data_IF_647935940063
#
_entry.id   IF_647935940063
#
_cell.length_a   1.000
_cell.length_b   1.000
_cell.length_c   1.000
_cell.angle_alpha   90.00
_cell.angle_beta   90.00
_cell.angle_gamma   90.00
#
_symmetry.space_group_name_H-M   'P 1'
#
loop_
_entity.id
_entity.type
_entity.pdbx_description
1 polymer ?
#
# COMPACT_ATOMS: atom_id res chain seq x y z
N UNK A 1 -0.60 27.28 17.97
CA UNK A 1 -1.88 26.12 18.27
C UNK A 1 -2.74 27.17 17.61
N UNK A 2 -3.01 27.16 16.19
CA UNK A 2 -3.57 28.36 15.74
C UNK A 2 -5.52 27.79 15.55
N UNK A 3 -6.24 28.37 16.70
CA UNK A 3 -7.71 27.88 17.20
C UNK A 3 -8.25 29.09 15.77
N UNK A 4 -8.75 28.41 15.19
CA UNK A 4 -8.99 28.52 13.67
C UNK A 4 -10.72 28.83 14.11
N UNK A 5 -11.63 28.93 15.70
CA UNK A 5 -12.71 29.45 15.84
C UNK A 5 -14.14 28.52 15.12
N UNK A 6 -13.88 27.55 14.45
CA UNK A 6 -14.88 26.52 14.32
C UNK A 6 -15.50 25.27 14.38
N UNK A 7 -15.37 24.73 15.96
CA UNK A 7 -15.66 24.05 16.85
C UNK A 7 -17.35 24.28 16.39
N UNK A 8 -18.08 25.35 16.30
CA UNK A 8 -19.41 25.11 16.24
C UNK A 8 -19.64 24.80 14.70
N UNK A 9 -18.66 25.23 13.64
CA UNK A 9 -19.49 25.02 12.47
C UNK A 9 -19.26 23.18 11.90
N UNK A 10 -18.04 22.41 12.27
CA UNK A 10 -17.93 21.38 12.19
C UNK A 10 -19.58 20.43 12.69
N UNK A 11 -20.37 19.89 11.36
CA UNK A 11 -21.12 18.92 11.89
C UNK A 11 -20.75 17.50 11.75
N UNK A 12 -19.86 16.80 11.02
CA UNK A 12 -19.28 15.94 10.79
C UNK A 12 -18.09 15.53 10.26
N UNK A 13 -17.69 14.44 10.96
CA UNK A 13 -15.95 13.97 10.41
C UNK A 13 -16.18 12.77 10.12
N UNK A 14 -15.00 12.44 9.45
CA UNK A 14 -14.74 10.94 8.45
C UNK A 14 -13.09 10.62 8.74
N UNK A 15 -13.34 9.11 9.39
CA UNK A 15 -12.04 8.70 9.44
C UNK A 15 -11.78 7.30 9.11
N UNK A 16 -11.07 6.48 9.50
CA UNK A 16 -11.48 5.18 9.24
C UNK A 16 -12.20 4.71 10.38
N UNK A 17 -12.33 3.23 10.47
CA UNK A 17 -13.20 2.83 10.95
C UNK A 17 -12.74 2.37 12.95
N UNK A 18 -11.49 2.92 13.18
CA UNK A 18 -11.05 2.43 14.19
C UNK A 18 -11.90 3.15 15.55
N UNK A 19 -12.28 2.22 16.19
CA UNK A 19 -12.88 2.19 17.27
C UNK A 19 -12.47 3.44 18.32
N UNK A 20 -11.49 3.98 18.66
CA UNK A 20 -11.30 5.26 20.04
C UNK A 20 -11.12 6.45 18.84
N UNK A 21 -11.04 6.57 17.62
CA UNK A 21 -11.59 7.61 16.75
C UNK A 21 -13.01 7.90 16.65
N UNK A 22 -13.82 6.62 16.35
CA UNK A 22 -15.03 6.90 16.34
C UNK A 22 -15.42 7.17 18.10
N UNK A 23 -15.04 6.27 18.54
CA UNK A 23 -15.65 7.30 20.52
C UNK A 23 -15.26 8.51 20.78
N UNK A 24 -13.93 9.27 20.42
CA UNK A 24 -13.55 10.54 20.44
C UNK A 24 -14.24 11.73 19.36
N UNK A 25 -14.98 11.36 18.52
CA UNK A 25 -15.95 11.82 17.35
C UNK A 25 -17.27 11.71 17.99
N UNK A 26 -17.42 10.70 18.63
CA UNK A 26 -19.11 10.51 18.91
C UNK A 26 -19.54 11.03 20.17
N UNK A 27 -18.63 10.28 20.86
CA UNK A 27 -18.99 10.45 22.53
C UNK A 27 -18.32 11.92 23.10
N UNK A 28 -16.96 12.31 22.52
CA UNK A 28 -16.41 13.31 22.84
C UNK A 28 -16.88 14.56 22.79
N UNK A 29 -16.39 14.54 21.09
CA UNK A 29 -16.85 15.83 20.09
C UNK A 29 -18.08 16.17 19.84
N UNK A 30 -19.38 14.69 19.98
CA UNK A 30 -20.70 15.32 19.38
C UNK A 30 -20.82 15.19 18.60
N UNK A 31 -19.73 14.62 17.38
CA UNK A 31 -20.08 14.99 16.02
C UNK A 31 -20.91 13.71 15.32
N UNK A 32 -21.25 14.27 14.09
CA UNK A 32 -21.89 12.91 13.50
C UNK A 32 -20.23 12.23 12.88
N UNK A 33 -20.10 10.94 12.54
CA UNK A 33 -19.28 10.37 12.23
C UNK A 33 -19.65 9.09 11.07
N UNK A 34 -18.75 9.57 10.16
CA UNK A 34 -18.88 8.70 9.07
C UNK A 34 -17.90 8.53 8.60
N UNK A 35 -18.07 6.69 8.14
CA UNK A 35 -16.60 5.90 7.78
C UNK A 35 -16.06 6.74 6.52
N UNK A 36 -14.55 5.96 6.39
CA UNK A 36 -13.98 6.54 5.28
C UNK A 36 -14.17 5.63 4.39
N UNK A 37 -14.73 6.24 2.99
CA UNK A 37 -15.33 5.41 1.47
C UNK A 37 -13.52 4.51 1.20
N UNK A 38 -12.46 5.58 1.08
CA UNK A 38 -10.95 5.03 0.75
C UNK A 38 -10.51 4.04 1.44
N UNK A 39 -10.65 4.20 2.91
CA UNK A 39 -10.26 3.22 3.99
C UNK A 39 -11.08 1.63 3.78
N UNK A 40 -12.23 2.02 3.53
CA UNK A 40 -13.41 0.64 3.22
C UNK A 40 -12.62 -0.10 2.01
N UNK A 41 -12.63 0.65 1.13
CA UNK A 41 -11.93 -0.02 -0.41
C UNK A 41 -11.41 -0.51 -0.11
N UNK A 42 -10.10 -0.07 0.84
CA UNK A 42 -8.56 -1.02 0.98
C UNK A 42 -8.94 -2.43 2.05
N UNK A 43 -9.84 -1.51 2.80
CA UNK A 43 -9.88 -2.99 3.19
C UNK A 43 -10.52 -4.13 2.80
N UNK A 44 -11.16 -3.89 1.59
CA UNK A 44 -12.27 -5.25 0.74
C UNK A 44 -10.76 -5.53 -0.14
N UNK A 45 -10.10 -5.05 -0.62
CA UNK A 45 -9.30 -5.11 -1.48
C UNK A 45 -7.94 -6.39 -0.96
N UNK A 46 -7.76 -5.42 0.50
CA UNK A 46 -6.69 -5.98 1.25
C UNK A 46 -7.31 -8.10 1.62
N UNK A 47 -8.75 -7.82 1.88
CA UNK A 47 -9.33 -9.21 2.35
C UNK A 47 -9.20 -10.12 0.93
N UNK A 48 -9.60 -9.70 -0.15
CA UNK A 48 -9.24 -10.38 -1.66
C UNK A 48 -7.91 -11.08 -1.89
N UNK A 49 -6.70 -9.58 -1.52
CA UNK A 49 -5.23 -10.16 -1.67
C UNK A 49 -4.37 -11.34 -0.83
N UNK A 50 -5.25 -11.67 0.24
CA UNK A 50 -5.27 -12.57 1.40
C UNK A 50 -5.81 -13.94 1.24
N UNK A 51 -6.42 -14.17 0.03
CA UNK A 51 -6.70 -15.19 -0.52
C UNK A 51 -5.44 -16.51 -0.70
N UNK A 52 -5.76 -17.52 -0.63
CA UNK A 52 -4.65 -18.43 -0.56
C UNK A 52 -4.25 -18.58 -1.69
N UNK A 53 -4.24 -18.33 -2.78
CA UNK A 53 -4.11 -18.71 -4.23
C UNK A 53 -2.82 -17.46 -4.46
N UNK A 54 -4.04 -16.17 -4.33
CA UNK A 54 -3.20 -14.81 -4.60
C UNK A 54 -1.91 -14.74 -3.27
N UNK A 55 -1.84 -14.76 -1.88
CA UNK A 55 -0.92 -14.93 -0.99
C UNK A 55 0.27 -15.43 -1.90
N UNK A 56 0.09 -16.51 -2.07
CA UNK A 56 1.38 -17.12 -2.55
C UNK A 56 2.58 -16.76 -3.68
N UNK A 57 1.55 -16.57 -4.99
CA UNK A 57 2.19 -15.63 -5.78
C UNK A 57 3.05 -14.22 -5.15
N UNK A 58 1.99 -13.56 -4.15
CA UNK A 58 2.45 -11.92 -3.75
C UNK A 58 3.58 -12.67 -3.01
N UNK A 59 3.71 -13.29 -2.36
CA UNK A 59 5.05 -13.71 -1.43
C UNK A 59 6.27 -13.90 -2.46
N UNK A 60 6.23 -15.18 -2.93
CA UNK A 60 7.34 -14.92 -4.29
C UNK A 60 7.67 -14.05 -4.67
N UNK A 61 6.61 -12.74 -5.37
CA UNK A 61 7.17 -12.07 -5.53
C UNK A 61 7.57 -10.67 -4.61
N UNK A 62 7.47 -10.22 -3.42
CA UNK A 62 7.86 -9.80 -2.53
C UNK A 62 9.27 -10.79 -1.92
N UNK A 63 9.35 -11.58 -2.30
CA UNK A 63 10.52 -12.32 -2.08
C UNK A 63 11.51 -11.96 -2.75
N UNK A 64 11.51 -12.31 -4.11
CA UNK A 64 12.39 -11.76 -5.27
C UNK A 64 12.89 -9.96 -4.81
N UNK A 65 11.88 -9.09 -5.08
CA UNK A 65 11.94 -7.59 -4.89
C UNK A 65 12.94 -7.37 -3.45
N UNK A 66 12.83 -8.11 -2.31
CA UNK A 66 12.97 -8.11 -1.19
C UNK A 66 14.88 -9.05 -1.57
N UNK A 67 15.27 -9.61 -2.42
CA UNK A 67 16.38 -10.09 -2.51
C UNK A 67 17.27 -9.38 -4.00
N UNK A 68 16.51 -8.49 -4.80
CA UNK A 68 17.08 -7.49 -5.43
C UNK A 68 17.75 -6.12 -4.48
N UNK A 69 16.84 -5.51 -3.64
CA UNK A 69 16.52 -4.42 -2.50
C UNK A 69 17.80 -5.07 -1.67
N UNK A 70 18.24 -6.37 -1.33
CA UNK A 70 18.99 -6.62 -0.09
C UNK A 70 20.62 -6.15 0.02
N UNK A 71 21.29 -5.52 -1.57
CA UNK A 71 22.47 -5.05 -1.56
C UNK A 71 22.77 -4.33 -3.06
N UNK A 72 23.69 -3.54 -2.90
CA UNK A 72 23.98 -2.54 -4.32
C UNK A 72 24.23 -3.62 -5.24
N UNK A 73 25.29 -4.70 -4.88
CA UNK A 73 25.25 -5.65 -6.05
C UNK A 73 24.44 -6.54 -6.73
N UNK A 74 23.46 -6.75 -5.89
CA UNK A 74 22.20 -7.46 -6.15
C UNK A 74 21.14 -6.84 -7.03
N UNK A 75 21.05 -5.35 -7.16
CA UNK A 75 20.79 -4.03 -7.83
C UNK A 75 21.55 -4.33 -9.20
N UNK A 76 22.65 -3.93 -9.38
CA UNK A 76 23.47 -3.95 -10.23
C UNK A 76 23.28 -5.23 -11.28
N UNK A 77 23.39 -6.76 -10.75
CA UNK A 77 22.83 -7.71 -11.27
C UNK A 77 21.31 -7.78 -12.12
N UNK A 78 20.99 -7.47 -11.45
CA UNK A 78 19.79 -7.62 -11.48
C UNK A 78 19.32 -6.08 -13.25
N UNK A 79 19.62 -4.93 -13.44
CA UNK A 79 19.76 -4.42 -14.38
C UNK A 79 20.71 -4.99 -14.98
N UNK A 80 21.74 -5.49 -15.15
CA UNK A 80 22.89 -6.40 -15.92
C UNK A 80 21.91 -7.59 -16.71
N UNK A 81 21.11 -8.17 -15.96
CA UNK A 81 19.81 -8.75 -16.37
C UNK A 81 18.96 -8.25 -17.37
N UNK A 82 18.24 -6.99 -16.94
CA UNK A 82 17.55 -6.69 -17.62
C UNK A 82 17.97 -6.10 -18.96
N UNK A 83 19.34 -5.88 -19.46
CA UNK A 83 19.57 -5.22 -20.28
C UNK A 83 19.91 -6.27 -21.36
N UNK A 84 20.32 -7.46 -20.95
CA UNK A 84 20.69 -8.79 -21.74
C UNK A 84 19.07 -9.12 -22.29
N UNK A 85 18.30 -9.45 -21.37
CA UNK A 85 17.09 -9.65 -21.63
C UNK A 85 16.23 -8.28 -22.67
N UNK A 86 16.66 -7.29 -22.81
CA UNK A 86 16.36 -6.21 -23.25
C UNK A 86 14.97 -5.87 -23.05
N UNK A 87 14.67 -5.90 -21.14
CA UNK A 87 13.60 -5.47 -20.51
C UNK A 87 13.52 -4.29 -19.60
N UNK A 88 12.59 -3.43 -19.53
CA UNK A 88 12.79 -2.39 -18.65
C UNK A 88 13.59 -1.95 -18.04
N UNK A 89 14.50 -0.95 -17.24
CA UNK A 89 15.48 -0.83 -16.58
C UNK A 89 15.14 -0.14 -15.45
N UNK A 90 13.75 -0.80 -14.84
CA UNK A 90 12.92 -0.40 -13.77
C UNK A 90 13.36 -1.67 -12.72
N UNK A 91 13.92 -1.38 -11.54
CA UNK A 91 13.56 -2.03 -10.55
C UNK A 91 12.70 -2.33 -9.42
N UNK A 92 11.80 -3.01 -9.54
CA UNK A 92 10.45 -2.97 -9.29
C UNK A 92 10.91 -2.75 -7.62
N UNK A 93 9.27 -1.62 -7.31
CA UNK A 93 9.45 -1.43 -6.03
C UNK A 93 8.96 -2.45 -5.32
N UNK A 94 9.50 -2.22 -3.85
CA UNK A 94 9.01 -3.16 -2.48
C UNK A 94 7.37 -2.33 -2.24
N UNK A 95 6.60 -3.12 -1.49
CA UNK A 95 5.98 -3.53 -0.77
C UNK A 95 5.78 -2.46 0.37
N UNK A 96 4.64 -1.81 0.47
CA UNK A 96 4.45 -0.90 1.73
C UNK A 96 3.33 -0.64 2.31
N UNK A 97 3.19 -1.21 3.68
CA UNK A 97 1.67 -1.45 3.72
C UNK A 97 0.63 -0.02 4.14
N UNK A 98 1.44 1.10 4.31
CA UNK A 98 1.07 1.80 4.86
C UNK A 98 0.58 3.03 3.48
N UNK A 99 0.83 2.02 2.08
CA UNK A 99 1.16 2.58 0.73
C UNK A 99 0.43 2.04 0.21
N UNK A 100 -1.37 2.23 -0.10
CA UNK A 100 -2.32 1.31 -0.15
C UNK A 100 -2.22 0.88 -1.74
N UNK A 101 -1.59 1.59 -2.99
CA UNK A 101 -1.70 0.98 -4.34
C UNK A 101 0.32 0.44 -3.88
N UNK A 102 0.88 0.25 -3.09
CA UNK A 102 2.41 0.11 -3.33
C UNK A 102 2.53 -1.83 -3.88
N UNK A 103 1.49 -2.55 -3.66
CA UNK A 103 1.28 -3.90 -3.70
C UNK A 103 1.27 -4.18 -5.44
N UNK A 104 -0.12 -3.12 -5.85
CA UNK A 104 -0.13 -2.93 -7.44
C UNK A 104 0.79 -2.55 -8.32
N UNK A 105 1.71 -1.70 -7.44
CA UNK A 105 3.26 -0.97 -8.25
C UNK A 105 4.07 -2.63 -8.45
N UNK A 106 3.86 -2.70 -7.30
CA UNK A 106 5.10 -4.16 -7.17
C UNK A 106 4.46 -5.12 -7.97
N UNK A 107 3.32 -5.64 -8.16
CA UNK A 107 3.01 -6.29 -9.60
C UNK A 107 3.13 -6.00 -10.40
N UNK A 108 2.84 -5.12 -10.61
CA UNK A 108 3.20 -4.18 -12.47
C UNK A 108 4.29 -3.95 -12.32
N UNK A 109 5.89 -3.85 -12.17
CA UNK A 109 6.88 -3.99 -11.89
C UNK A 109 7.73 -5.17 -11.98
N UNK A 110 6.82 -6.54 -11.65
CA UNK A 110 7.41 -7.41 -11.83
C UNK A 110 7.13 -7.92 -13.00
N UNK A 111 5.79 -8.04 -13.63
CA UNK A 111 5.11 -8.14 -14.90
C UNK A 111 5.63 -7.50 -16.27
N UNK A 112 6.32 -6.12 -15.63
CA UNK A 112 7.31 -5.46 -16.80
C UNK A 112 8.71 -6.50 -16.91
N UNK A 113 9.09 -6.70 -15.65
CA UNK A 113 10.71 -7.41 -15.74
C UNK A 113 10.08 -9.11 -15.75
N UNK A 114 9.34 -9.82 -16.18
CA UNK A 114 9.09 -10.99 -15.61
C UNK A 114 9.75 -12.47 -16.27
N UNK A 115 10.78 -11.50 -17.65
CA UNK A 115 11.81 -12.15 -18.52
C UNK A 115 13.10 -12.57 -17.56
N UNK A 116 13.43 -12.06 -16.42
CA UNK A 116 14.26 -11.62 -15.65
C UNK A 116 13.98 -12.44 -14.45
N UNK A 117 12.76 -12.26 -13.79
CA UNK A 117 12.25 -12.49 -12.20
C UNK A 117 11.76 -14.35 -12.11
#
# INVERSE_FOLDING_TARGET
>A
MFDLEIEQKVKTATTDGGSDVKKAIRDHLKLNWVNCFGHKLNLVVRRLLKQSFLLSIIDRMKSAVRRIHKSGISRRKFIGLCKEYACPLVVPRSECETRWNSLYYLLIDCLRAKDVL
#
